data_IF_293631440632
#
_entry.id   IF_293631440632
#
_cell.length_a   1.000
_cell.length_b   1.000
_cell.length_c   1.000
_cell.angle_alpha   90.00
_cell.angle_beta   90.00
_cell.angle_gamma   90.00
#
_symmetry.space_group_name_H-M   'P 1'
#
loop_
_entity.id
_entity.type
_entity.pdbx_description
1 polymer ?
#
# COMPACT_ATOMS: atom_id res chain seq x y z
N UNK A 1 -28.15 31.58 55.42
CA UNK A 1 -28.78 30.61 56.12
C UNK A 1 -29.30 29.78 54.70
N UNK A 2 -27.98 28.80 54.52
CA UNK A 2 -28.11 28.00 52.85
C UNK A 2 -28.63 27.09 52.62
N UNK A 3 -30.03 27.47 52.36
CA UNK A 3 -31.29 26.26 51.57
C UNK A 3 -30.80 25.59 50.57
N UNK A 4 -30.27 24.39 51.17
CA UNK A 4 -29.43 23.39 50.45
C UNK A 4 -30.45 23.03 49.53
N UNK A 5 -30.23 22.92 48.23
CA UNK A 5 -31.46 22.59 47.08
C UNK A 5 -31.62 20.79 47.62
N UNK A 6 -32.27 19.74 47.85
CA UNK A 6 -32.08 18.71 47.65
C UNK A 6 -32.10 18.33 46.13
N UNK A 7 -31.05 17.77 46.17
CA UNK A 7 -30.63 16.64 44.44
C UNK A 7 -31.79 16.22 43.82
N UNK A 8 -32.42 16.96 42.67
CA UNK A 8 -33.87 16.15 42.16
C UNK A 8 -33.28 14.81 41.60
N UNK A 9 -33.78 13.83 42.13
CA UNK A 9 -33.33 12.27 42.03
C UNK A 9 -33.66 11.56 41.06
N UNK A 10 -34.92 11.93 40.27
CA UNK A 10 -35.61 11.88 39.20
C UNK A 10 -33.96 12.44 37.81
N UNK A 11 -33.76 13.63 38.27
CA UNK A 11 -32.36 13.85 36.96
C UNK A 11 -31.30 13.33 36.95
N UNK A 12 -30.87 12.80 38.52
CA UNK A 12 -29.95 12.33 38.66
C UNK A 12 -30.05 10.85 38.06
N UNK A 13 -31.66 10.02 37.77
CA UNK A 13 -31.50 8.72 37.56
C UNK A 13 -31.13 8.80 35.94
N UNK A 14 -32.12 10.04 35.20
CA UNK A 14 -31.98 10.29 33.28
C UNK A 14 -30.24 10.53 33.22
N UNK A 15 -30.21 11.09 33.78
CA UNK A 15 -28.17 11.60 33.38
C UNK A 15 -27.82 10.04 33.59
N UNK A 16 -27.68 8.92 34.75
CA UNK A 16 -27.01 8.01 34.62
C UNK A 16 -27.23 6.77 33.76
N UNK A 17 -28.69 7.08 33.10
CA UNK A 17 -28.89 6.15 31.78
C UNK A 17 -28.10 6.84 30.21
N UNK A 18 -28.65 7.71 30.54
CA UNK A 18 -27.71 8.75 29.21
C UNK A 18 -25.87 8.60 29.18
N UNK A 19 -25.62 8.75 30.86
CA UNK A 19 -23.97 8.08 30.77
C UNK A 19 -23.62 6.25 30.77
N UNK A 20 -24.50 5.76 31.23
CA UNK A 20 -24.10 4.23 30.71
C UNK A 20 -24.94 4.04 29.16
N UNK A 21 -25.72 4.76 28.48
CA UNK A 21 -26.09 4.50 26.85
C UNK A 21 -24.73 5.07 26.07
N UNK A 22 -24.01 6.21 26.32
CA UNK A 22 -22.93 6.24 25.56
C UNK A 22 -22.08 6.08 26.14
N UNK A 23 -21.44 5.34 27.04
CA UNK A 23 -20.49 4.69 27.83
C UNK A 23 -20.78 3.41 26.58
N UNK A 24 -21.35 2.26 26.43
CA UNK A 24 -21.88 1.35 25.69
C UNK A 24 -21.17 1.83 23.50
N UNK A 25 -21.80 2.72 23.66
CA UNK A 25 -21.52 3.56 22.15
C UNK A 25 -19.92 3.85 21.52
N UNK A 26 -19.54 4.24 22.53
CA UNK A 26 -17.87 4.43 22.52
C UNK A 26 -17.12 3.08 22.59
N UNK A 27 -17.75 2.33 23.82
CA UNK A 27 -16.71 0.87 23.99
C UNK A 27 -17.04 0.32 22.42
N UNK A 28 -18.04 0.33 21.62
CA UNK A 28 -18.31 -0.55 20.46
C UNK A 28 -17.76 0.35 19.03
N UNK A 29 -17.86 1.82 19.01
CA UNK A 29 -17.02 2.37 18.27
C UNK A 29 -15.49 2.37 18.48
N UNK A 30 -14.83 2.31 19.60
CA UNK A 30 -13.53 2.08 19.16
C UNK A 30 -12.99 0.40 18.79
N UNK A 31 -13.38 -0.74 19.09
CA UNK A 31 -13.06 -1.74 18.49
C UNK A 31 -13.46 -1.64 16.67
N UNK A 32 -14.12 -0.83 16.62
CA UNK A 32 -15.07 -0.54 14.59
C UNK A 32 -13.36 0.46 14.47
N UNK A 33 -13.08 1.51 14.75
CA UNK A 33 -11.88 2.51 14.65
C UNK A 33 -10.52 1.32 14.67
N UNK A 34 -10.15 0.80 15.56
CA UNK A 34 -9.11 0.08 16.05
C UNK A 34 -8.82 -1.22 14.46
N UNK A 35 -9.70 -1.90 14.43
CA UNK A 35 -10.15 -2.56 12.83
C UNK A 35 -9.91 -1.92 12.16
N UNK A 36 -10.41 -0.83 11.44
CA UNK A 36 -10.71 -0.21 10.13
C UNK A 36 -9.21 0.73 10.53
N UNK A 37 -8.40 1.02 11.34
CA UNK A 37 -7.30 1.61 11.39
C UNK A 37 -6.03 0.67 11.09
N UNK A 38 -6.02 -0.77 11.28
CA UNK A 38 -5.63 -2.20 11.25
C UNK A 38 -5.63 -2.32 9.46
N UNK A 39 -6.79 -2.04 9.10
CA UNK A 39 -6.97 -2.47 7.40
C UNK A 39 -6.72 -1.25 6.73
N UNK A 40 -6.43 0.29 7.45
CA UNK A 40 -6.04 1.39 6.32
C UNK A 40 -4.24 1.19 6.30
N UNK A 41 -3.65 0.83 7.38
CA UNK A 41 -2.12 0.01 7.37
C UNK A 41 -1.76 -0.68 6.44
N UNK A 42 -2.62 -1.97 6.65
CA UNK A 42 -2.42 -3.06 5.48
C UNK A 42 -2.26 -2.66 4.14
N UNK A 43 -3.58 -1.71 3.98
CA UNK A 43 -3.89 -1.16 2.55
C UNK A 43 -2.58 -0.45 2.34
N UNK A 44 -2.44 0.12 3.20
CA UNK A 44 -1.44 1.47 2.76
C UNK A 44 0.19 0.62 2.05
N UNK A 45 0.41 -0.56 3.38
CA UNK A 45 1.56 -1.61 2.60
C UNK A 45 1.44 -2.00 1.62
N UNK A 46 0.44 -2.47 1.56
CA UNK A 46 0.39 -3.12 -0.04
C UNK A 46 0.74 -2.33 -0.87
N UNK A 47 -0.34 -0.82 -0.97
CA UNK A 47 -0.14 0.02 -1.98
C UNK A 47 1.61 0.58 -2.54
N UNK A 48 2.22 0.77 -0.85
CA UNK A 48 3.73 1.09 -0.83
C UNK A 48 4.50 -0.33 -1.77
N UNK A 49 4.18 -1.42 -1.62
CA UNK A 49 4.92 -2.37 -2.10
C UNK A 49 4.63 -2.86 -3.60
N UNK A 50 3.31 -2.39 -3.90
CA UNK A 50 2.93 -2.14 -5.24
C UNK A 50 3.57 -1.07 -6.25
N UNK A 51 3.93 0.09 -5.52
CA UNK A 51 4.33 1.35 -6.23
C UNK A 51 6.04 0.80 -6.21
N UNK A 52 6.71 -0.10 -5.11
CA UNK A 52 7.98 -0.51 -5.39
C UNK A 52 8.13 -1.07 -6.67
N UNK A 53 7.36 -2.60 -6.46
CA UNK A 53 7.20 -3.21 -7.54
C UNK A 53 7.30 -2.34 -8.75
N UNK A 54 6.14 -1.37 -9.36
CA UNK A 54 5.92 -0.71 -10.27
C UNK A 54 7.29 -0.02 -10.69
N UNK A 55 8.34 0.93 -10.05
CA UNK A 55 9.13 1.29 -10.11
C UNK A 55 10.34 0.29 -10.74
N UNK A 56 10.73 -0.72 -10.26
CA UNK A 56 11.27 -1.90 -9.94
C UNK A 56 10.77 -2.02 -12.31
N UNK A 57 9.46 -2.64 -12.49
CA UNK A 57 9.75 -3.19 -13.20
C UNK A 57 9.50 -1.99 -14.66
N UNK A 58 9.48 -0.43 -14.00
CA UNK A 58 9.38 0.40 -15.15
C UNK A 58 11.48 0.32 -15.34
N UNK A 59 11.97 0.07 -14.65
CA UNK A 59 13.78 -0.15 -14.50
C UNK A 59 13.93 -0.95 -15.24
N UNK A 60 13.27 -1.93 -15.12
CA UNK A 60 13.55 -3.45 -16.18
C UNK A 60 13.28 -3.15 -17.43
N UNK A 61 12.20 -2.48 -18.08
CA UNK A 61 11.56 -2.38 -18.76
C UNK A 61 12.30 -1.10 -19.75
N UNK A 62 12.90 -0.13 -19.06
CA UNK A 62 14.08 1.02 -19.45
C UNK A 62 14.91 0.26 -19.58
N UNK A 63 15.50 -1.16 -19.29
CA UNK A 63 17.10 -1.32 -19.26
C UNK A 63 16.67 -2.36 -20.35
N UNK A 64 15.33 -3.12 -20.49
CA UNK A 64 15.56 -4.35 -22.06
C UNK A 64 14.90 -3.64 -22.94
N UNK A 65 14.63 -2.52 -22.90
CA UNK A 65 14.32 -1.64 -24.08
C UNK A 65 15.85 -0.76 -24.35
N UNK A 66 16.89 -0.76 -24.03
CA UNK A 66 17.98 -0.13 -24.07
C UNK A 66 18.46 -0.84 -25.37
N UNK A 67 18.86 0.87 -26.38
CA UNK A 67 20.03 -0.08 -27.81
C UNK A 67 20.66 -1.43 -27.43
N UNK A 68 21.60 -1.40 -26.05
CA UNK A 68 22.62 -2.16 -26.12
C UNK A 68 21.56 -3.80 -25.17
N UNK A 69 20.47 -3.97 -24.92
CA UNK A 69 19.73 -5.22 -25.00
C UNK A 69 19.05 -5.41 -26.23
N UNK A 70 18.75 -4.60 -26.85
CA UNK A 70 18.69 -4.93 -28.42
C UNK A 70 19.31 -5.31 -29.30
N UNK A 71 20.51 -4.34 -29.62
CA UNK A 71 21.52 -5.20 -30.09
C UNK A 71 21.92 -6.57 -29.60
N UNK A 72 22.10 -7.02 -28.20
CA UNK A 72 22.28 -8.43 -27.89
C UNK A 72 21.44 -9.02 -28.11
N UNK A 73 20.32 -8.89 -28.34
CA UNK A 73 18.84 -9.70 -28.55
C UNK A 73 18.87 -10.11 -30.21
N UNK A 74 19.40 -9.26 -31.10
CA UNK A 74 19.58 -8.84 -32.42
C UNK A 74 20.49 -10.15 -32.82
N UNK A 75 21.86 -10.14 -32.07
CA UNK A 75 23.52 -10.60 -32.23
C UNK A 75 22.56 -11.96 -31.78
N UNK A 76 22.42 -12.61 -30.97
CA UNK A 76 21.89 -13.75 -30.14
C UNK A 76 21.00 -14.60 -31.17
N UNK A 77 19.53 -13.72 -31.44
CA UNK A 77 18.40 -14.39 -32.07
C UNK A 77 18.24 -14.66 -33.36
N UNK A 78 19.18 -13.47 -34.29
CA UNK A 78 18.91 -12.96 -35.49
C UNK A 78 20.52 -12.90 -36.19
N UNK A 79 21.42 -13.34 -35.63
CA UNK A 79 22.62 -13.32 -36.23
C UNK A 79 22.92 -11.85 -36.89
N UNK A 80 22.22 -10.38 -36.42
CA UNK A 80 22.72 -9.67 -36.68
C UNK A 80 23.82 -9.04 -36.07
N UNK A 81 24.41 -8.10 -37.60
CA UNK A 81 26.07 -7.88 -36.71
C UNK A 81 26.12 -6.14 -37.02
N UNK A 82 26.54 -5.42 -36.71
CA UNK A 82 26.68 -3.79 -36.83
C UNK A 82 27.24 -3.54 -37.85
N UNK A 83 26.92 -2.45 -38.48
CA UNK A 83 28.04 -1.95 -39.79
C UNK A 83 28.53 -1.63 -39.42
N UNK A 84 30.38 -2.43 -40.50
CA UNK A 84 31.67 -2.33 -40.06
C UNK A 84 32.64 -3.56 -39.41
N UNK A 85 31.80 -4.29 -38.40
CA UNK A 85 31.95 -5.84 -38.47
C UNK A 85 31.92 -6.68 -39.51
N UNK A 86 32.90 -7.55 -39.06
CA UNK A 86 33.51 -8.97 -40.26
C UNK A 86 32.78 -10.22 -39.57
N UNK A 87 32.35 -10.94 -40.00
CA UNK A 87 31.50 -12.11 -39.59
C UNK A 87 33.01 -13.49 -40.07
N UNK A 88 33.48 -13.94 -38.99
CA UNK A 88 34.22 -14.86 -39.08
C UNK A 88 33.36 -16.48 -38.78
N UNK A 89 33.18 -17.08 -40.15
CA UNK A 89 32.49 -18.65 -40.09
C UNK A 89 33.65 -19.42 -40.04
N UNK A 90 33.37 -20.52 -39.02
CA UNK A 90 35.01 -21.55 -39.36
C UNK A 90 34.25 -22.57 -40.45
N UNK A 91 34.79 -22.85 -41.26
CA UNK A 91 34.24 -24.02 -42.60
C UNK A 91 35.03 -25.41 -41.70
N UNK A 92 35.93 -25.57 -41.12
CA UNK A 92 36.39 -26.55 -40.80
C UNK A 92 35.83 -27.28 -39.93
N UNK A 93 34.68 -28.05 -40.58
CA UNK A 93 33.81 -29.21 -39.56
C UNK A 93 33.95 -30.47 -40.63
#
# INVERSE_FOLDING_TARGET
>A
MNKRKKPNWFLIIILLIGVTNLSVIIIRQQSILNSQRAEIEDLDLKIEEEKELNLKLLEERERVLSDEYIETIARRELGLVKEGERVFVDINK
#
